data_IF_060768282608
#
_entry.id   IF_060768282608
#
_cell.length_a   1.000
_cell.length_b   1.000
_cell.length_c   1.000
_cell.angle_alpha   90.00
_cell.angle_beta   90.00
_cell.angle_gamma   90.00
#
_symmetry.space_group_name_H-M   'P 1'
#
loop_
_entity.id
_entity.type
_entity.pdbx_description
1 polymer ?
#
# COMPACT_ATOMS: atom_id res chain seq x y z
N UNK A 1 -15.22 38.89 0.33
CA UNK A 1 -14.75 37.85 1.09
C UNK A 1 -14.02 38.09 2.55
N UNK A 2 -14.60 38.38 3.33
CA UNK A 2 -13.92 38.82 4.51
C UNK A 2 -13.30 38.16 5.60
N UNK A 3 -12.13 38.10 5.62
CA UNK A 3 -11.93 37.55 6.58
C UNK A 3 -11.82 36.24 7.97
N UNK A 4 -10.88 34.98 7.68
CA UNK A 4 -9.56 34.81 7.64
C UNK A 4 -9.17 34.81 9.42
N UNK A 5 -10.15 33.64 9.82
CA UNK A 5 -9.54 33.14 11.13
C UNK A 5 -8.50 32.29 11.16
N UNK A 6 -7.41 32.45 11.72
CA UNK A 6 -6.30 31.58 12.10
C UNK A 6 -6.24 30.19 12.96
N UNK A 7 -5.81 29.25 12.65
CA UNK A 7 -5.65 27.73 13.34
C UNK A 7 -3.98 28.62 14.35
N UNK A 8 -3.84 28.73 15.34
CA UNK A 8 -2.77 28.57 16.28
C UNK A 8 -2.05 27.26 16.14
N UNK A 9 -1.16 27.41 15.77
CA UNK A 9 -0.02 26.44 15.94
C UNK A 9 0.96 26.37 16.91
N UNK A 10 1.13 25.94 17.50
CA UNK A 10 2.56 25.66 18.48
C UNK A 10 3.63 25.85 17.74
N UNK A 11 5.09 25.95 18.60
CA UNK A 11 6.23 26.27 17.73
C UNK A 11 6.84 24.95 16.45
N UNK A 12 6.11 24.28 17.03
CA UNK A 12 6.77 22.44 16.29
C UNK A 12 5.62 21.36 15.68
N UNK A 13 4.51 22.42 15.35
CA UNK A 13 3.55 21.85 13.99
C UNK A 13 3.94 21.58 12.94
N UNK A 14 4.71 20.37 12.40
CA UNK A 14 4.98 20.39 10.98
C UNK A 14 3.52 20.26 9.62
N UNK A 15 2.72 19.97 10.14
CA UNK A 15 1.40 19.85 9.57
C UNK A 15 0.29 19.86 10.22
N UNK A 16 -0.65 20.89 10.13
CA UNK A 16 -1.92 20.45 10.33
C UNK A 16 -3.05 20.33 9.08
N UNK A 17 -3.52 19.02 9.50
CA UNK A 17 -4.56 18.19 8.37
C UNK A 17 -5.77 18.00 9.13
N UNK A 18 -6.73 18.78 8.45
CA UNK A 18 -8.06 17.96 8.91
C UNK A 18 -8.79 16.87 8.32
N UNK A 19 -8.47 15.78 8.89
CA UNK A 19 -8.89 14.74 8.28
C UNK A 19 -10.66 14.32 8.64
N UNK A 20 -11.70 13.94 7.72
CA UNK A 20 -12.35 13.28 8.16
C UNK A 20 -12.53 11.55 8.09
N UNK A 21 -12.87 11.11 9.26
CA UNK A 21 -12.52 9.71 9.63
C UNK A 21 -13.91 9.62 9.14
N UNK A 22 -14.06 8.50 8.15
CA UNK A 22 -15.28 7.48 7.64
C UNK A 22 -16.31 7.46 8.60
N UNK A 23 -17.56 7.72 8.89
CA UNK A 23 -18.46 7.45 9.78
C UNK A 23 -18.32 8.21 10.50
N UNK A 24 -17.70 9.15 10.51
CA UNK A 24 -17.27 10.11 11.85
C UNK A 24 -17.90 11.70 11.33
N UNK A 25 -18.76 12.39 11.49
CA UNK A 25 -19.00 13.15 10.59
C UNK A 25 -17.77 14.34 10.83
N UNK A 26 -16.67 15.30 11.79
CA UNK A 26 -15.74 15.64 11.48
C UNK A 26 -14.75 14.68 13.39
N UNK A 27 -13.46 14.86 12.42
CA UNK A 27 -12.57 14.78 13.94
C UNK A 27 -11.55 15.93 13.64
N UNK A 28 -10.67 16.64 14.42
CA UNK A 28 -9.32 17.53 13.75
C UNK A 28 -8.41 17.03 14.59
N UNK A 29 -7.08 16.58 13.96
CA UNK A 29 -5.97 15.86 13.88
C UNK A 29 -4.91 17.05 14.08
N UNK A 30 -4.58 17.16 14.64
CA UNK A 30 -3.32 17.68 14.96
C UNK A 30 -1.85 16.79 14.94
N UNK A 31 -1.36 16.59 13.90
CA UNK A 31 -0.25 15.78 13.79
C UNK A 31 0.50 16.64 14.48
N UNK A 32 0.96 16.98 15.51
CA UNK A 32 2.58 17.70 16.03
C UNK A 32 3.38 16.85 15.85
N UNK A 33 4.48 16.86 15.10
CA UNK A 33 5.72 16.19 14.84
C UNK A 33 6.87 16.45 16.26
N UNK A 34 7.24 14.96 16.67
CA UNK A 34 7.80 15.12 18.46
C UNK A 34 9.16 15.14 17.68
N UNK A 35 9.41 14.37 16.00
CA UNK A 35 10.56 14.27 15.86
C UNK A 35 11.47 15.14 14.55
N UNK A 36 12.85 15.68 14.42
CA UNK A 36 13.16 16.26 12.98
C UNK A 36 13.53 15.22 12.16
N UNK A 37 13.06 15.61 11.03
CA UNK A 37 13.40 14.78 9.37
C UNK A 37 14.91 14.06 9.55
N UNK A 38 14.75 12.70 10.03
CA UNK A 38 15.96 12.41 9.88
C UNK A 38 15.20 10.85 9.19
N UNK A 39 15.99 10.58 8.04
CA UNK A 39 15.43 9.48 7.21
C UNK A 39 14.81 8.17 8.13
N UNK A 40 15.89 7.80 8.95
CA UNK A 40 15.89 6.67 9.77
C UNK A 40 14.70 6.46 11.01
N UNK A 41 13.74 7.61 11.17
CA UNK A 41 12.85 7.41 12.12
C UNK A 41 11.38 7.88 11.44
N UNK A 42 10.34 7.29 11.33
CA UNK A 42 8.93 7.71 11.09
C UNK A 42 8.89 8.93 11.36
N UNK A 43 8.07 10.08 11.16
CA UNK A 43 7.62 11.17 11.50
C UNK A 43 6.54 10.63 12.58
N UNK A 44 6.35 10.70 13.66
CA UNK A 44 4.95 10.35 14.81
C UNK A 44 4.12 11.89 15.16
N UNK A 45 2.84 11.11 15.05
CA UNK A 45 1.82 12.28 15.32
C UNK A 45 0.77 11.80 16.71
N UNK A 46 0.39 13.08 17.15
CA UNK A 46 -0.43 12.74 18.04
C UNK A 46 -1.82 13.15 17.16
N UNK A 47 -3.51 12.50 17.55
CA UNK A 47 -4.70 12.15 17.42
C UNK A 47 -5.74 13.24 18.16
N UNK A 48 -5.97 14.26 17.83
CA UNK A 48 -6.92 14.98 19.17
C UNK A 48 -8.30 14.83 18.41
N UNK A 49 -9.34 14.99 18.92
CA UNK A 49 -10.54 15.10 18.67
C UNK A 49 -11.12 16.09 19.61
N UNK A 50 -11.97 17.91 18.80
CA UNK A 50 -12.39 18.89 19.52
C UNK A 50 -14.09 18.55 18.66
N UNK A 51 -14.57 19.21 19.82
CA UNK A 51 -15.56 19.41 19.79
C UNK A 51 -16.28 20.45 18.55
N UNK A 52 -17.17 20.13 17.78
CA UNK A 52 -17.35 20.82 16.41
C UNK A 52 -18.04 22.31 16.82
N UNK A 53 -17.82 23.17 16.64
CA UNK A 53 -18.52 24.86 16.84
C UNK A 53 -20.32 24.52 16.47
N UNK A 54 -21.01 25.40 17.26
CA UNK A 54 -22.46 24.94 16.67
C UNK A 54 -22.70 25.77 15.41
N UNK A 55 -21.89 26.45 14.63
CA UNK A 55 -21.88 27.60 13.71
C UNK A 55 -21.79 26.08 12.45
N UNK A 56 -21.35 25.12 12.39
CA UNK A 56 -20.82 24.11 11.54
C UNK A 56 -21.81 22.80 11.44
N UNK A 57 -23.00 22.77 13.13
CA UNK A 57 -23.80 21.53 13.02
C UNK A 57 -25.40 22.01 12.82
N UNK A 58 -25.76 23.41 12.54
CA UNK A 58 -26.91 23.77 11.98
C UNK A 58 -27.32 24.24 10.48
N UNK A 59 -26.01 24.00 9.83
CA UNK A 59 -26.12 24.11 8.04
C UNK A 59 -26.07 23.05 7.27
N UNK A 60 -25.82 21.78 7.79
CA UNK A 60 -26.10 20.41 7.29
C UNK A 60 -27.71 19.75 7.37
N UNK A 61 -28.41 19.87 6.20
CA UNK A 61 -29.38 19.43 6.52
C UNK A 61 -29.41 17.65 6.50
N UNK A 62 -30.11 17.04 7.66
CA UNK A 62 -30.23 15.86 7.88
C UNK A 62 -28.95 15.63 9.10
N UNK A 63 -28.76 16.49 10.04
CA UNK A 63 -27.34 15.87 10.70
C UNK A 63 -28.39 15.95 11.49
N UNK A 64 -27.84 15.34 12.81
CA UNK A 64 -28.60 15.04 13.92
C UNK A 64 -26.53 15.12 14.97
N UNK A 65 -26.49 16.11 15.48
CA UNK A 65 -25.21 15.70 16.65
C UNK A 65 -25.45 14.93 17.54
N UNK A 66 -24.29 13.83 17.30
CA UNK A 66 -25.04 12.83 18.53
C UNK A 66 -25.02 13.75 19.93
N UNK A 67 -26.40 13.73 20.76
CA UNK A 67 -26.06 13.68 21.73
C UNK A 67 -25.18 13.64 23.05
N UNK A 68 -24.54 12.57 22.79
CA UNK A 68 -23.70 11.99 23.58
C UNK A 68 -22.19 12.14 23.34
N UNK A 69 -21.45 12.72 22.43
CA UNK A 69 -20.18 12.72 22.31
C UNK A 69 -19.88 13.41 23.40
N UNK A 70 -18.78 12.81 24.35
CA UNK A 70 -18.19 13.20 25.58
C UNK A 70 -17.52 14.12 25.57
N UNK A 71 -17.17 14.57 24.35
CA UNK A 71 -15.72 15.59 24.34
C UNK A 71 -16.08 16.98 24.51
N UNK A 72 -16.29 17.90 25.73
CA UNK A 72 -16.25 19.40 25.81
C UNK A 72 -15.15 20.18 25.19
N UNK A 73 -14.35 19.16 25.03
CA UNK A 73 -12.98 20.38 24.91
C UNK A 73 -11.79 19.62 23.89
N UNK A 74 -10.88 20.34 23.15
CA UNK A 74 -9.94 18.82 22.53
C UNK A 74 -9.22 18.20 23.05
N UNK A 75 -9.65 16.83 22.82
CA UNK A 75 -8.83 15.49 23.96
C UNK A 75 -8.06 14.85 22.74
N UNK A 76 -7.01 14.54 23.30
CA UNK A 76 -5.85 13.99 23.23
C UNK A 76 -6.52 12.19 22.96
N UNK A 77 -6.71 11.69 21.97
CA UNK A 77 -6.93 10.21 21.93
C UNK A 77 -6.20 9.72 21.65
N UNK A 78 -5.23 9.50 20.33
CA UNK A 78 -4.28 8.80 20.07
C UNK A 78 -2.61 9.56 20.50
N UNK A 79 -1.92 8.58 20.99
CA UNK A 79 -0.32 9.51 21.05
C UNK A 79 0.85 8.51 20.37
N UNK A 80 1.67 9.75 19.78
CA UNK A 80 2.87 9.03 19.27
C UNK A 80 2.39 8.14 17.96
N UNK A 81 1.58 8.24 17.35
CA UNK A 81 1.12 7.41 15.79
C UNK A 81 2.17 7.66 15.08
N UNK A 82 2.91 6.08 14.16
CA UNK A 82 3.57 6.54 13.34
C UNK A 82 2.85 6.56 12.02
N UNK A 83 3.58 7.55 11.16
CA UNK A 83 3.38 7.47 9.82
C UNK A 83 4.20 6.67 8.78
N UNK A 84 4.80 5.44 8.82
CA UNK A 84 5.66 4.71 9.06
C UNK A 84 4.33 3.45 8.05
N UNK A 85 3.33 3.66 8.95
CA UNK A 85 2.64 2.63 8.57
C UNK A 85 0.65 3.23 8.12
N UNK A 86 0.47 2.65 7.49
CA UNK A 86 -1.29 3.82 7.15
C UNK A 86 -2.26 3.17 7.60
N UNK A 87 -3.24 4.01 7.93
CA UNK A 87 -4.29 3.99 8.89
C UNK A 87 -5.17 2.84 8.54
N UNK A 88 -6.04 2.19 8.90
CA UNK A 88 -6.93 1.06 8.54
C UNK A 88 -8.59 1.46 8.83
N UNK A 89 -9.06 2.07 7.95
CA UNK A 89 -10.75 2.49 8.35
C UNK A 89 -11.58 1.38 8.33
N UNK A 90 -12.78 1.40 9.30
CA UNK A 90 -13.77 0.59 9.19
C UNK A 90 -15.19 1.34 9.94
N UNK A 91 -15.94 1.52 9.55
CA UNK A 91 -17.04 2.10 9.80
C UNK A 91 -17.21 2.76 11.00
N UNK A 92 -16.71 2.46 12.38
CA UNK A 92 -16.85 2.99 13.68
C UNK A 92 -15.46 2.80 14.45
N UNK A 93 -14.60 2.45 13.47
CA UNK A 93 -13.17 1.89 14.59
C UNK A 93 -11.79 2.53 13.19
N UNK A 94 -10.75 2.80 13.80
CA UNK A 94 -9.60 3.17 13.06
C UNK A 94 -8.12 2.39 13.79
N UNK A 95 -7.69 1.62 12.93
CA UNK A 95 -6.94 0.90 13.33
C UNK A 95 -5.32 1.48 12.81
N UNK A 96 -4.49 1.84 14.19
CA UNK A 96 -3.37 2.66 14.15
C UNK A 96 -2.14 1.79 14.27
N UNK A 97 -0.94 2.40 14.25
CA UNK A 97 0.43 1.91 14.62
C UNK A 97 0.98 3.42 15.03
N UNK A 98 1.21 2.89 16.91
CA UNK A 98 1.75 4.07 17.69
C UNK A 98 2.84 3.22 18.25
N UNK A 99 3.77 3.91 19.26
CA UNK A 99 5.15 3.81 19.60
C UNK A 99 6.12 2.54 19.08
N UNK A 100 6.84 3.65 17.95
CA UNK A 100 7.61 2.94 16.92
C UNK A 100 8.51 2.82 17.73
N UNK A 101 9.34 1.46 17.41
CA UNK A 101 10.81 0.93 18.03
C UNK A 101 11.24 0.12 17.26
N UNK A 102 12.59 -0.16 17.23
CA UNK A 102 13.18 -1.29 16.93
C UNK A 102 12.96 -2.32 17.93
N UNK A 103 13.54 -3.92 17.72
CA UNK A 103 13.12 -4.94 18.25
C UNK A 103 14.26 -5.66 17.73
N UNK A 104 15.42 -6.32 18.29
CA UNK A 104 16.09 -7.64 17.98
C UNK A 104 15.44 -8.84 18.12
N UNK A 105 14.93 -9.30 16.60
CA UNK A 105 14.10 -10.35 16.54
C UNK A 105 15.13 -11.99 17.03
N UNK A 106 13.83 -12.82 17.89
CA UNK A 106 14.28 -13.77 18.39
C UNK A 106 15.04 -14.70 17.06
N UNK A 107 14.76 -14.59 16.11
CA UNK A 107 15.20 -15.35 14.55
C UNK A 107 15.93 -16.19 14.42
N UNK A 108 16.34 -17.15 13.70
CA UNK A 108 17.62 -17.47 13.50
C UNK A 108 18.67 -17.21 12.75
N UNK A 109 18.52 -15.44 12.56
CA UNK A 109 19.53 -14.87 12.54
C UNK A 109 19.54 -14.30 13.14
N UNK A 110 20.74 -14.32 14.51
CA UNK A 110 20.63 -13.38 16.04
C UNK A 110 21.40 -12.03 15.75
N UNK A 111 20.93 -10.74 15.88
CA UNK A 111 21.14 -9.32 15.76
C UNK A 111 20.21 -9.38 14.61
N UNK A 112 19.73 -9.27 13.53
CA UNK A 112 18.23 -8.88 13.13
C UNK A 112 17.90 -7.90 13.97
N UNK A 113 17.86 -6.55 13.30
CA UNK A 113 16.48 -5.47 14.08
C UNK A 113 15.44 -5.74 13.03
N UNK A 114 14.27 -5.63 13.69
CA UNK A 114 12.71 -5.11 13.06
C UNK A 114 12.28 -3.89 13.78
N UNK A 115 11.92 -3.31 12.80
CA UNK A 115 10.90 -2.10 13.22
C UNK A 115 9.37 -2.80 13.63
N UNK A 116 9.11 -2.10 14.94
CA UNK A 116 8.17 -2.63 15.19
C UNK A 116 6.71 -1.59 15.63
N UNK A 117 5.47 -1.47 16.44
CA UNK A 117 4.58 -0.81 16.69
C UNK A 117 3.73 -1.30 18.02
N UNK A 118 3.04 -0.84 18.38
CA UNK A 118 1.77 -1.07 19.00
C UNK A 118 0.63 -1.13 18.30
N UNK A 119 0.15 -2.07 17.89
CA UNK A 119 -1.42 -1.74 16.81
C UNK A 119 -2.45 -1.81 18.03
N UNK A 120 -3.43 -0.66 17.75
CA UNK A 120 -4.51 -0.10 18.51
C UNK A 120 -5.41 0.14 17.60
N UNK A 121 -6.81 -0.09 18.51
CA UNK A 121 -7.93 -0.09 17.43
C UNK A 121 -8.74 1.26 18.45
N UNK A 122 -8.98 2.51 17.81
CA UNK A 122 -9.08 3.59 18.13
C UNK A 122 -10.98 3.68 17.78
N UNK A 123 -12.02 3.27 18.84
CA UNK A 123 -13.05 3.10 18.54
C UNK A 123 -13.57 4.72 18.55
N UNK A 124 -14.45 4.97 17.45
CA UNK A 124 -14.69 6.48 16.77
C UNK A 124 -16.07 6.97 17.79
N UNK A 125 -17.07 6.01 17.90
CA UNK A 125 -17.81 6.38 18.37
C UNK A 125 -18.08 6.78 20.50
N UNK A 126 -16.63 6.22 21.03
CA UNK A 126 -16.90 6.88 21.79
C UNK A 126 -15.05 7.35 22.55
N UNK A 127 -14.52 7.00 21.34
CA UNK A 127 -13.04 7.67 21.33
C UNK A 127 -12.41 7.32 22.73
N UNK A 128 -12.46 5.94 22.30
CA UNK A 128 -11.60 5.32 23.21
C UNK A 128 -10.99 4.31 22.96
N UNK A 129 -9.82 3.67 23.36
CA UNK A 129 -9.03 2.52 22.64
C UNK A 129 -9.10 1.56 23.83
N UNK A 130 -9.55 0.52 22.56
CA UNK A 130 -10.32 -1.13 23.57
C UNK A 130 -9.81 -2.01 23.31
N UNK A 131 -8.51 -1.94 21.99
CA UNK A 131 -8.08 -3.28 21.84
C UNK A 131 -6.31 -2.83 21.25
N UNK A 132 -5.50 -3.40 21.62
CA UNK A 132 -3.81 -3.41 21.40
C UNK A 132 -3.42 -4.65 21.51
N UNK A 133 -2.24 -4.66 20.39
CA UNK A 133 -0.87 -5.60 20.44
C UNK A 133 0.25 -4.48 20.31
N UNK A 134 1.11 -5.51 20.86
CA UNK A 134 2.37 -5.24 21.13
C UNK A 134 3.27 -5.69 20.10
N UNK A 135 4.28 -5.58 19.34
CA UNK A 135 5.34 -5.44 18.35
C UNK A 135 4.90 -5.77 17.30
N UNK A 136 4.11 -5.07 16.50
CA UNK A 136 3.61 -5.26 15.34
C UNK A 136 4.34 -5.10 14.63
N UNK A 137 4.52 -5.83 13.30
CA UNK A 137 5.47 -5.29 12.43
C UNK A 137 4.65 -5.14 10.88
N UNK A 138 3.61 -5.44 11.09
CA UNK A 138 2.74 -5.83 10.31
C UNK A 138 1.21 -5.94 10.23
N UNK A 139 0.61 -5.37 9.73
CA UNK A 139 -1.78 -6.24 9.78
C UNK A 139 -2.17 -5.74 8.36
N UNK A 140 -3.15 -6.44 8.10
CA UNK A 140 -4.41 -6.55 7.25
C UNK A 140 -5.39 -6.31 8.06
N UNK A 141 -6.32 -5.16 7.45
CA UNK A 141 -7.91 -5.53 8.36
C UNK A 141 -8.62 -6.08 6.99
N UNK A 142 -9.74 -6.88 7.23
CA UNK A 142 -10.72 -7.36 6.72
C UNK A 142 -11.97 -7.03 7.62
N UNK A 143 -13.64 -6.15 6.85
CA UNK A 143 -14.31 -5.82 7.62
C UNK A 143 -13.96 -5.14 8.92
N UNK A 144 -14.71 -5.24 9.98
CA UNK A 144 -14.92 -3.88 11.06
C UNK A 144 -13.98 -5.08 12.15
N UNK A 145 -13.49 -5.99 12.13
CA UNK A 145 -13.82 -7.08 13.10
C UNK A 145 -12.19 -8.14 13.28
N UNK A 146 -11.86 -7.98 12.00
CA UNK A 146 -10.72 -9.11 11.48
C UNK A 146 -9.42 -8.75 11.25
N UNK A 147 -8.69 -9.33 11.87
CA UNK A 147 -6.98 -8.54 11.65
C UNK A 147 -5.93 -10.16 11.45
N UNK A 148 -5.28 -9.89 10.44
CA UNK A 148 -3.78 -10.70 10.32
C UNK A 148 -2.73 -10.12 10.79
N UNK A 149 -1.97 -10.35 11.45
CA UNK A 149 -1.25 -9.17 11.86
C UNK A 149 0.10 -10.28 12.21
N UNK A 150 1.37 -9.60 11.87
CA UNK A 150 2.58 -9.94 12.33
C UNK A 150 3.75 -9.57 13.33
N UNK A 151 3.03 -10.56 14.50
CA UNK A 151 4.11 -10.09 15.94
C UNK A 151 5.71 -10.26 16.05
N UNK A 152 6.39 -9.75 16.35
CA UNK A 152 7.32 -9.89 16.28
C UNK A 152 8.22 -9.84 17.74
N UNK A 153 8.07 -11.12 19.00
CA UNK A 153 8.56 -10.89 20.09
C UNK A 153 10.17 -11.09 20.05
N UNK A 154 10.81 -10.55 21.19
CA UNK A 154 12.28 -10.77 21.40
C UNK A 154 13.14 -11.64 21.84
N UNK A 155 11.91 -12.96 22.40
CA UNK A 155 12.90 -14.08 22.93
C UNK A 155 11.99 -15.06 22.17
N UNK A 156 11.04 -14.95 20.67
CA UNK A 156 10.91 -16.21 19.83
C UNK A 156 10.81 -15.86 18.23
N UNK A 157 10.62 -16.80 17.66
CA UNK A 157 10.32 -16.32 16.81
C UNK A 157 8.94 -15.18 15.75
N UNK A 158 9.15 -14.35 14.81
CA UNK A 158 8.38 -14.34 14.51
C UNK A 158 6.49 -14.87 13.61
N UNK A 159 5.53 -14.48 14.91
CA UNK A 159 4.28 -15.21 14.14
C UNK A 159 3.65 -14.12 13.61
N UNK A 160 2.88 -15.26 12.97
CA UNK A 160 1.34 -14.38 11.99
C UNK A 160 0.51 -14.86 12.87
N UNK A 161 -0.36 -14.38 12.92
CA UNK A 161 -1.79 -14.12 14.07
C UNK A 161 -2.71 -13.53 13.35
N UNK A 162 -4.32 -14.26 12.86
CA UNK A 162 -5.60 -13.96 12.67
C UNK A 162 -6.08 -13.94 13.90
N UNK A 163 -6.76 -12.29 14.22
CA UNK A 163 -7.93 -12.40 15.14
C UNK A 163 -9.18 -11.77 14.54
N UNK A 164 -10.21 -12.25 15.45
CA UNK A 164 -11.13 -12.16 14.67
C UNK A 164 -12.98 -11.26 15.73
N UNK A 165 -12.07 -10.79 16.25
CA UNK A 165 -13.09 -9.62 17.13
C UNK A 165 -12.97 -9.77 18.64
N UNK A 166 -12.69 -11.41 18.86
CA UNK A 166 -12.96 -11.87 20.19
C UNK A 166 -11.48 -12.66 20.86
N UNK A 167 -11.34 -13.28 19.72
CA UNK A 167 -10.26 -14.72 19.77
C UNK A 167 -8.98 -14.04 18.78
N UNK A 168 -7.54 -14.88 19.41
CA UNK A 168 -6.58 -14.64 18.65
C UNK A 168 -6.28 -16.16 18.37
N UNK A 169 -5.40 -16.33 17.03
CA UNK A 169 -4.87 -17.97 16.74
C UNK A 169 -3.34 -17.77 16.03
N UNK A 170 -2.63 -17.95 16.70
CA UNK A 170 -1.39 -18.14 16.29
C UNK A 170 -1.24 -18.84 14.76
N UNK A 171 -0.84 -18.75 13.94
CA UNK A 171 -1.29 -19.42 12.29
C UNK A 171 -0.05 -20.26 12.13
N UNK A 172 1.46 -19.84 12.22
CA UNK A 172 2.99 -20.58 12.36
C UNK A 172 3.94 -18.96 12.22
N UNK A 173 4.88 -19.05 11.99
CA UNK A 173 6.05 -18.82 12.62
C UNK A 173 6.37 -18.02 10.40
N UNK A 174 6.96 -16.73 10.53
CA UNK A 174 6.84 -16.10 9.39
C UNK A 174 8.36 -15.59 9.25
N UNK A 175 9.33 -15.97 8.42
CA UNK A 175 10.97 -15.81 8.43
C UNK A 175 11.17 -14.24 7.91
N UNK A 176 10.39 -13.79 6.76
CA UNK A 176 10.53 -12.64 6.64
C UNK A 176 9.63 -11.27 6.33
N UNK A 177 9.56 -10.12 6.38
CA UNK A 177 8.75 -9.11 6.98
C UNK A 177 8.14 -8.57 4.94
N UNK A 178 8.03 -9.70 4.46
CA UNK A 178 7.68 -8.65 3.17
C UNK A 178 6.43 -8.64 3.06
N UNK A 179 6.34 -7.51 2.27
CA UNK A 179 5.03 -6.64 1.61
C UNK A 179 3.71 -7.53 1.33
N UNK A 180 4.31 -8.32 0.64
CA UNK A 180 3.16 -9.49 -0.09
C UNK A 180 2.97 -10.95 0.58
N UNK A 181 3.49 -10.99 1.81
CA UNK A 181 3.35 -12.39 2.32
C UNK A 181 1.84 -12.72 2.75
N UNK A 182 0.79 -11.92 3.18
CA UNK A 182 -0.31 -12.05 4.25
C UNK A 182 -1.65 -10.89 3.40
N UNK A 183 -2.53 -11.70 3.09
CA UNK A 183 -3.51 -10.60 2.74
C UNK A 183 -5.08 -11.23 2.55
N UNK A 184 -6.07 -10.61 3.05
CA UNK A 184 -7.28 -11.21 2.92
C UNK A 184 -8.21 -11.27 1.66
N UNK A 185 -8.73 -12.23 1.18
CA UNK A 185 -9.74 -12.11 -0.23
C UNK A 185 -11.22 -11.43 0.18
N UNK A 186 -11.70 -11.24 -0.89
CA UNK A 186 -12.93 -10.54 -1.05
C UNK A 186 -13.94 -11.54 0.33
N UNK A 187 -14.02 -12.85 -0.20
CA UNK A 187 -14.62 -13.43 0.66
C UNK A 187 -14.80 -13.41 2.34
N UNK A 188 -13.44 -12.90 2.31
CA UNK A 188 -12.84 -12.92 4.08
C UNK A 188 -11.86 -14.11 4.14
N UNK A 189 -11.33 -14.82 2.98
CA UNK A 189 -10.57 -15.87 3.51
C UNK A 189 -8.56 -15.45 3.65
N UNK A 190 -7.96 -15.87 4.34
CA UNK A 190 -7.27 -15.34 4.57
C UNK A 190 -6.10 -15.98 4.08
N UNK A 191 -5.28 -15.45 3.40
CA UNK A 191 -4.19 -16.44 2.25
C UNK A 191 -2.95 -15.28 3.42
N UNK A 192 -1.63 -16.23 2.94
CA UNK A 192 -0.69 -16.05 3.71
C UNK A 192 0.61 -17.10 3.50
N UNK A 193 1.77 -16.72 3.88
CA UNK A 193 3.21 -17.42 3.41
C UNK A 193 3.80 -17.54 4.76
N UNK A 194 3.96 -19.29 4.97
CA UNK A 194 4.68 -19.29 6.08
C UNK A 194 5.46 -20.42 6.40
N UNK A 195 6.82 -20.32 7.49
CA UNK A 195 7.37 -21.36 7.68
C UNK A 195 9.02 -20.96 6.59
N UNK A 196 9.86 -22.21 6.74
CA UNK A 196 11.12 -22.15 5.92
C UNK A 196 10.89 -22.33 4.55
N UNK A 197 9.69 -23.53 4.06
CA UNK A 197 9.54 -23.91 2.85
C UNK A 197 8.79 -22.99 2.39
N UNK A 198 8.44 -21.49 2.92
CA UNK A 198 7.68 -20.70 2.38
C UNK A 198 5.96 -21.50 1.61
N UNK A 199 5.29 -21.76 2.76
CA UNK A 199 4.08 -22.22 2.08
C UNK A 199 3.06 -21.11 2.25
N UNK A 200 2.18 -21.39 1.05
CA UNK A 200 1.10 -20.34 0.67
C UNK A 200 0.06 -21.21 1.40
N UNK A 201 -0.63 -20.71 2.08
CA UNK A 201 -2.08 -21.01 2.78
C UNK A 201 -3.25 -20.57 2.95
N UNK A 202 -4.40 -20.81 2.94
CA UNK A 202 -5.21 -20.17 3.14
C UNK A 202 -5.91 -20.88 4.52
N UNK A 203 -6.87 -19.74 4.92
CA UNK A 203 -7.84 -19.95 6.10
C UNK A 203 -9.26 -19.45 6.01
N UNK A 204 -10.69 -19.60 6.09
CA UNK A 204 -11.75 -19.06 6.19
C UNK A 204 -12.16 -18.54 7.30
N UNK A 205 -11.88 -19.44 8.84
CA UNK A 205 -12.37 -19.10 9.75
C UNK A 205 -11.28 -19.30 10.83
N UNK A 206 -11.28 -18.85 12.21
CA UNK A 206 -10.59 -18.55 13.39
C UNK A 206 -10.04 -20.46 13.62
N UNK A 207 -11.33 -21.43 13.69
CA UNK A 207 -11.65 -22.41 14.26
C UNK A 207 -11.18 -23.54 13.09
N UNK A 208 -11.22 -23.22 11.70
CA UNK A 208 -11.33 -24.35 10.82
C UNK A 208 -9.78 -24.62 10.90
N UNK A 209 -9.64 -25.92 9.62
CA UNK A 209 -7.95 -26.26 9.15
C UNK A 209 -7.19 -25.29 8.18
N UNK A 210 -6.16 -24.99 8.48
CA UNK A 210 -5.46 -24.16 7.48
C UNK A 210 -5.18 -25.40 6.04
N UNK A 211 -5.32 -24.28 5.14
CA UNK A 211 -5.50 -25.47 3.83
C UNK A 211 -4.00 -24.86 2.95
N UNK A 212 -3.58 -25.69 3.21
CA UNK A 212 -1.93 -25.24 2.12
C UNK A 212 -2.29 -25.64 0.84
N UNK A 213 -1.30 -24.42 0.08
CA UNK A 213 -1.45 -24.53 -1.45
C UNK A 213 -0.63 -24.70 -2.05
N UNK A 214 0.56 -24.54 -1.64
CA UNK A 214 1.68 -24.16 -2.67
C UNK A 214 3.22 -23.72 -2.24
N UNK A 215 4.30 -24.42 -2.25
CA UNK A 215 4.99 -24.58 -1.21
C UNK A 215 6.31 -23.42 -2.14
N UNK A 216 7.49 -23.04 -1.69
CA UNK A 216 8.43 -22.23 -2.70
C UNK A 216 8.22 -20.36 -2.40
N UNK A 217 6.99 -20.50 -2.19
CA UNK A 217 6.57 -19.07 -2.91
C UNK A 217 7.09 -17.85 -2.00
N UNK A 218 7.83 -16.97 -2.80
CA UNK A 218 8.25 -15.85 -2.52
C UNK A 218 7.52 -14.22 -2.03
N UNK A 219 6.28 -14.67 -2.53
CA UNK A 219 5.32 -13.51 -2.64
C UNK A 219 4.17 -13.86 -3.78
N UNK A 220 3.26 -13.30 -3.47
CA UNK A 220 1.65 -13.52 -4.11
C UNK A 220 1.43 -12.47 -4.37
N UNK A 221 0.12 -12.37 -5.55
CA UNK A 221 -1.04 -11.62 -5.54
C UNK A 221 -2.22 -12.59 -5.71
N UNK A 222 -3.38 -12.09 -5.07
CA UNK A 222 -4.80 -12.73 -5.81
C UNK A 222 -5.40 -12.12 -6.47
N UNK A 223 -5.95 -12.78 -7.41
CA UNK A 223 -7.44 -12.31 -8.37
C UNK A 223 -8.49 -12.27 -6.90
N UNK A 224 -9.37 -11.02 -7.74
CA UNK A 224 -10.47 -10.47 -6.68
C UNK A 224 -11.14 -11.61 -6.69
N UNK A 225 -11.83 -12.24 -7.61
CA UNK A 225 -12.68 -13.64 -7.09
C UNK A 225 -11.92 -14.95 -6.89
N UNK A 226 -10.79 -15.03 -6.16
CA UNK A 226 -10.15 -15.77 -5.48
C UNK A 226 -10.02 -17.12 -6.07
N UNK A 227 -10.01 -16.80 -7.24
CA UNK A 227 -10.28 -18.21 -8.44
C UNK A 227 -8.29 -18.33 -8.57
N UNK A 228 -7.64 -17.24 -8.87
CA UNK A 228 -6.51 -17.75 -8.90
C UNK A 228 -5.52 -16.60 -7.96
N UNK A 229 -4.28 -17.11 -8.18
CA UNK A 229 -3.24 -16.09 -7.46
C UNK A 229 -2.14 -16.48 -8.30
N UNK A 230 -0.91 -15.02 -8.84
CA UNK A 230 0.09 -15.18 -9.02
C UNK A 230 1.37 -15.23 -8.06
N UNK A 231 2.09 -16.25 -8.72
CA UNK A 231 2.92 -16.33 -7.25
C UNK A 231 4.30 -16.25 -8.06
N UNK A 232 5.30 -15.89 -7.06
CA UNK A 232 6.89 -15.70 -7.38
C UNK A 232 7.49 -16.74 -6.93
N UNK A 233 7.98 -17.99 -6.91
CA UNK A 233 8.11 -19.29 -6.45
C UNK A 233 10.37 -19.24 -6.44
N UNK A 234 10.35 -19.79 -5.61
CA UNK A 234 12.00 -20.07 -5.67
C UNK A 234 12.14 -21.66 -5.61
N UNK A 235 12.58 -22.18 -6.98
CA UNK A 235 12.93 -23.45 -6.88
C UNK A 235 14.38 -23.64 -7.30
N UNK A 236 14.99 -24.55 -6.02
CA UNK A 236 16.64 -24.55 -5.84
C UNK A 236 17.04 -23.77 -6.50
N UNK A 237 16.43 -22.16 -6.08
CA UNK A 237 17.63 -21.07 -6.49
C UNK A 237 17.43 -20.27 -7.71
N UNK A 238 16.17 -20.53 -7.86
CA UNK A 238 15.53 -20.34 -9.69
C UNK A 238 14.32 -19.97 -9.27
N UNK A 239 14.20 -18.07 -9.28
CA UNK A 239 13.16 -17.62 -8.83
C UNK A 239 12.64 -17.66 -10.49
N UNK A 240 10.76 -18.08 -10.63
CA UNK A 240 9.70 -18.25 -11.61
C UNK A 240 8.76 -17.66 -11.23
N UNK A 241 8.10 -17.18 -11.95
CA UNK A 241 6.27 -16.28 -11.63
C UNK A 241 5.91 -17.19 -12.80
N UNK A 242 4.77 -17.56 -11.80
CA UNK A 242 3.05 -18.13 -12.68
C UNK A 242 1.78 -17.85 -12.32
N UNK A 243 1.07 -18.34 -13.20
CA UNK A 243 -0.23 -17.99 -12.52
C UNK A 243 -1.05 -19.67 -11.72
N UNK A 244 -1.31 -19.70 -10.94
CA UNK A 244 -2.08 -20.97 -10.16
C UNK A 244 -3.64 -20.40 -10.04
N UNK A 245 -3.79 -21.84 -10.58
CA UNK A 245 -5.23 -21.91 -9.94
C UNK A 245 -5.47 -22.45 -8.53
N UNK A 246 -6.32 -21.71 -7.89
CA UNK A 246 -6.18 -22.20 -6.16
C UNK A 246 -7.53 -23.24 -5.83
N UNK A 247 -8.34 -23.67 -7.18
CA UNK A 247 -9.66 -24.33 -7.07
C UNK A 247 -8.72 -26.02 -7.59
N UNK A 248 -7.85 -25.94 -8.31
CA UNK A 248 -7.44 -27.28 -9.32
C UNK A 248 -5.99 -26.66 -9.11
N UNK A 249 -5.39 -26.36 -8.51
CA UNK A 249 -3.86 -26.26 -8.12
C UNK A 249 -3.05 -26.51 -9.54
N UNK A 250 -3.76 -26.22 -10.50
CA UNK A 250 -2.97 -25.94 -11.84
C UNK A 250 -2.36 -24.87 -11.89
N UNK A 251 -0.98 -25.22 -12.54
CA UNK A 251 0.22 -23.88 -12.89
C UNK A 251 0.14 -23.42 -14.50
N UNK A 252 0.17 -22.25 -14.44
CA UNK A 252 0.30 -21.63 -15.93
C UNK A 252 1.17 -20.58 -15.92
N UNK A 253 2.64 -21.13 -16.87
CA UNK A 253 3.52 -20.49 -16.96
C UNK A 253 3.56 -19.00 -17.79
N UNK A 254 4.00 -18.22 -17.18
CA UNK A 254 4.36 -17.17 -18.21
C UNK A 254 5.95 -16.94 -18.77
N UNK A 255 5.54 -16.40 -20.26
CA UNK A 255 6.27 -16.47 -21.44
C UNK A 255 7.60 -15.96 -20.78
N UNK A 256 7.92 -15.07 -20.23
CA UNK A 256 9.00 -14.49 -19.16
C UNK A 256 8.61 -15.08 -17.67
N UNK A 257 9.42 -16.01 -17.13
CA UNK A 257 9.50 -16.82 -15.80
C UNK A 257 9.88 -15.94 -14.82
N UNK A 258 10.72 -14.55 -15.36
CA UNK A 258 11.04 -13.71 -14.15
C UNK A 258 11.21 -12.34 -14.79
N UNK A 259 9.57 -11.90 -14.58
CA UNK A 259 9.45 -10.23 -15.04
C UNK A 259 9.63 -9.68 -13.93
N UNK A 260 10.32 -8.47 -14.04
CA UNK A 260 11.06 -7.09 -13.24
C UNK A 260 9.77 -6.58 -12.76
N UNK A 261 8.32 -6.29 -12.76
CA UNK A 261 7.33 -5.91 -12.10
C UNK A 261 6.12 -6.74 -12.90
N UNK A 262 5.33 -6.54 -11.35
CA UNK A 262 3.91 -6.94 -11.67
C UNK A 262 2.79 -5.66 -11.97
N UNK A 263 2.38 -5.17 -12.59
CA UNK A 263 1.71 -4.44 -12.73
C UNK A 263 -0.06 -4.45 -12.44
N UNK A 264 -0.67 -6.00 -12.06
CA UNK A 264 -1.15 -6.35 -11.16
C UNK A 264 -2.62 -6.76 -12.25
N UNK A 265 -3.95 -6.80 -11.39
CA UNK A 265 -5.06 -7.65 -12.21
C UNK A 265 -5.85 -6.72 -13.23
N UNK A 266 -6.17 -7.26 -14.25
CA UNK A 266 -7.56 -6.23 -14.75
C UNK A 266 -8.62 -7.39 -15.09
N UNK A 267 -9.84 -7.74 -14.45
CA UNK A 267 -10.45 -8.90 -14.66
C UNK A 267 -9.57 -10.23 -14.62
N UNK A 268 -10.03 -10.76 -15.83
CA UNK A 268 -8.96 -12.38 -15.85
C UNK A 268 -8.11 -11.86 -16.29
N UNK A 269 -7.26 -10.56 -16.42
CA UNK A 269 -5.72 -10.51 -17.33
C UNK A 269 -4.80 -10.21 -16.04
N UNK A 270 -3.35 -10.92 -15.87
CA UNK A 270 -2.79 -10.82 -15.47
C UNK A 270 -1.72 -9.51 -16.44
N UNK A 271 -1.05 -8.35 -15.56
CA UNK A 271 -0.29 -7.20 -16.37
C UNK A 271 1.29 -7.52 -16.09
N UNK A 272 2.39 -7.44 -16.38
CA UNK A 272 3.58 -7.56 -16.42
C UNK A 272 4.48 -6.80 -17.33
N UNK A 273 5.61 -6.72 -16.40
CA UNK A 273 6.86 -6.25 -17.56
C UNK A 273 7.72 -6.59 -17.50
N UNK A 274 8.50 -6.88 -18.84
CA UNK A 274 10.00 -7.31 -18.54
C UNK A 274 11.34 -6.28 -18.50
N UNK A 275 12.06 -6.76 -17.72
CA UNK A 275 13.12 -5.15 -17.80
C UNK A 275 13.53 -5.16 -19.62
N UNK A 276 14.41 -4.52 -20.10
CA UNK A 276 15.44 -4.66 -21.52
C UNK A 276 16.05 -5.23 -21.25
N UNK A 277 16.82 -6.00 -22.40
CA UNK A 277 18.50 -6.62 -22.38
C UNK A 277 19.08 -6.27 -22.98
N UNK A 278 20.32 -6.41 -23.27
CA UNK A 278 21.46 -5.56 -23.85
C UNK A 278 21.10 -5.41 -25.24
N UNK A 279 20.48 -6.61 -25.89
CA UNK A 279 19.85 -6.49 -27.11
C UNK A 279 18.64 -6.57 -27.68
N UNK A 280 17.51 -6.25 -26.67
CA UNK A 280 16.28 -6.52 -26.65
C UNK A 280 15.67 -4.96 -25.84
N UNK A 281 14.51 -4.54 -26.46
CA UNK A 281 13.43 -3.91 -25.82
C UNK A 281 13.20 -3.98 -24.89
N UNK A 282 12.56 -3.28 -24.05
CA UNK A 282 11.92 -3.99 -22.79
C UNK A 282 10.29 -4.73 -23.33
N UNK A 283 9.51 -5.24 -22.78
CA UNK A 283 8.50 -5.76 -23.07
C UNK A 283 6.95 -5.46 -22.12
N UNK A 284 5.97 -5.32 -22.29
CA UNK A 284 4.69 -5.34 -21.69
C UNK A 284 3.98 -6.81 -22.04
N UNK A 285 3.70 -7.73 -21.14
CA UNK A 285 3.31 -8.85 -21.11
C UNK A 285 1.85 -8.43 -20.59
N UNK A 286 0.38 -9.11 -21.24
CA UNK A 286 -0.73 -8.96 -20.77
C UNK A 286 -1.02 -10.93 -20.64
N UNK A 287 -1.08 -11.30 -19.63
CA UNK A 287 -1.77 -12.59 -19.49
C UNK A 287 -3.27 -13.10 -19.30
N UNK A 288 -4.42 -13.85 -20.63
CA UNK A 288 -5.30 -14.54 -19.73
C UNK A 288 -5.08 -15.90 -18.75
N UNK A 289 -5.83 -15.67 -17.93
CA UNK A 289 -5.00 -16.49 -17.05
C UNK A 289 -6.12 -17.78 -16.83
N UNK A 290 -7.48 -17.44 -17.94
CA UNK A 290 -8.70 -18.47 -17.70
C UNK A 290 -8.32 -19.47 -19.25
N UNK A 291 -7.75 -18.71 -20.42
CA UNK A 291 -7.20 -19.43 -21.04
C UNK A 291 -5.52 -19.77 -21.52
N UNK A 292 -5.20 -19.10 -20.57
CA UNK A 292 -3.47 -19.35 -20.79
C UNK A 292 -2.94 -18.45 -21.91
N UNK A 293 -3.65 -17.38 -22.48
CA UNK A 293 -2.99 -16.96 -23.80
C UNK A 293 -2.50 -15.49 -22.92
N UNK A 294 -1.23 -15.56 -23.76
CA UNK A 294 -0.42 -14.11 -23.23
C UNK A 294 0.03 -13.78 -25.15
N UNK A 295 -0.09 -12.07 -24.47
CA UNK A 295 0.10 -11.19 -25.57
C UNK A 295 1.30 -10.23 -25.20
N UNK A 296 2.08 -9.80 -26.09
CA UNK A 296 3.08 -9.06 -26.00
C UNK A 296 3.55 -7.85 -26.86
N UNK A 297 3.91 -6.60 -26.43
CA UNK A 297 4.02 -5.35 -26.78
C UNK A 297 5.41 -4.98 -26.61
N UNK A 298 6.23 -4.95 -27.38
CA UNK A 298 7.54 -4.29 -27.62
C UNK A 298 7.49 -2.83 -27.09
N UNK A 299 8.24 -2.64 -26.23
CA UNK A 299 8.29 -1.33 -25.85
C UNK A 299 9.55 -0.06 -26.30
N UNK A 300 9.14 1.16 -26.25
CA UNK A 300 9.95 1.87 -27.43
C UNK A 300 11.25 1.68 -26.68
N UNK A 301 12.44 2.13 -27.07
CA UNK A 301 13.89 1.69 -26.49
C UNK A 301 14.23 2.90 -25.35
N UNK A 302 13.02 3.96 -25.30
CA UNK A 302 13.30 4.96 -23.90
C UNK A 302 12.38 4.56 -22.95
N UNK A 303 11.82 3.55 -23.12
CA UNK A 303 11.57 2.89 -21.61
C UNK A 303 12.20 1.82 -21.33
N UNK A 304 13.18 1.45 -20.01
CA UNK A 304 13.81 0.67 -19.84
C UNK A 304 12.91 -1.11 -18.91
N UNK A 305 11.79 -0.61 -18.28
CA UNK A 305 10.70 -1.48 -17.77
C UNK A 305 9.38 -0.85 -18.21
N UNK A 306 8.46 -1.39 -17.57
CA UNK A 306 7.07 -0.73 -17.66
C UNK A 306 6.82 -0.79 -16.15
N UNK A 307 7.00 0.41 -15.61
CA UNK A 307 6.35 0.14 -13.97
C UNK A 307 4.72 0.85 -14.00
N UNK A 308 4.45 1.52 -14.45
CA UNK A 308 3.07 2.14 -14.18
C UNK A 308 2.41 2.85 -15.17
N UNK A 309 1.46 2.70 -15.57
CA UNK A 309 0.25 3.45 -16.37
C UNK A 309 -0.18 4.93 -15.79
N UNK A 310 -0.36 6.15 -16.17
CA UNK A 310 -1.44 6.93 -16.12
C UNK A 310 -2.18 7.42 -16.75
N UNK A 311 -3.13 7.11 -16.94
CA UNK A 311 -4.17 7.91 -18.39
C UNK A 311 -4.30 9.14 -17.79
N UNK A 312 -4.42 9.64 -19.16
CA UNK A 312 -4.82 10.97 -19.82
C UNK A 312 -6.12 11.72 -19.27
N UNK A 313 -6.67 12.37 -18.53
CA UNK A 313 -8.15 13.01 -18.18
C UNK A 313 -8.51 13.48 -19.82
N UNK A 314 -9.75 12.86 -19.89
CA UNK A 314 -10.35 14.09 -21.00
C UNK A 314 -9.70 13.43 -22.98
N UNK A 315 -8.91 11.86 -22.68
CA UNK A 315 -7.74 12.09 -23.75
C UNK A 315 -8.04 10.18 -23.76
N UNK A 316 -7.90 9.61 -25.13
CA UNK A 316 -7.54 8.84 -25.81
C UNK A 316 -5.96 8.38 -25.22
N UNK A 317 -5.42 8.88 -24.35
CA UNK A 317 -3.61 8.94 -24.35
C UNK A 317 -3.72 8.18 -23.09
N UNK A 318 -2.42 7.63 -23.03
CA UNK A 318 -2.16 6.73 -21.69
C UNK A 318 -0.33 6.88 -21.62
N UNK A 319 -0.09 7.55 -20.68
CA UNK A 319 1.15 8.07 -20.05
C UNK A 319 1.81 6.58 -19.70
N UNK A 320 2.53 5.66 -20.05
CA UNK A 320 3.54 4.62 -19.76
C UNK A 320 4.78 5.19 -19.20
N UNK A 321 5.16 4.70 -17.69
CA UNK A 321 6.47 5.09 -17.41
C UNK A 321 7.48 3.74 -16.90
N UNK A 322 8.28 3.94 -17.04
CA UNK A 322 9.45 3.00 -16.62
C UNK A 322 9.64 3.43 -14.66
N UNK A 323 10.41 2.16 -14.38
CA UNK A 323 10.85 2.56 -13.12
C UNK A 323 12.19 3.51 -12.33
N UNK A 324 12.84 4.75 -13.66
CA UNK A 324 13.15 5.13 -13.84
C UNK A 324 12.65 6.66 -14.09
N UNK A 325 11.41 6.39 -14.13
CA UNK A 325 10.43 7.71 -14.31
C UNK A 325 10.58 8.34 -15.78
N UNK A 326 10.94 7.73 -17.02
CA UNK A 326 10.79 8.10 -17.94
C UNK A 326 9.52 7.91 -18.71
N UNK A 327 9.15 8.65 -19.65
CA UNK A 327 7.43 8.75 -19.70
C UNK A 327 7.30 8.61 -21.39
N UNK A 328 6.80 8.02 -21.94
CA UNK A 328 6.07 7.75 -23.48
C UNK A 328 4.85 7.71 -23.11
N UNK A 329 3.74 8.59 -24.43
CA UNK A 329 2.43 8.76 -24.38
C UNK A 329 1.96 7.31 -25.52
N UNK A 330 1.07 6.79 -25.27
CA UNK A 330 0.19 5.64 -26.20
C UNK A 330 -1.08 5.89 -26.11
N UNK A 331 -1.40 6.03 -27.90
CA UNK A 331 -3.23 5.97 -27.86
C UNK A 331 -3.52 4.19 -27.53
N UNK A 332 -4.94 4.83 -27.30
CA UNK A 332 -5.80 3.68 -27.23
C UNK A 332 -5.84 1.72 -27.73
N UNK A 333 -4.83 2.64 -29.37
CA UNK A 333 -4.59 1.51 -30.23
C UNK A 333 -3.04 0.61 -29.82
N UNK A 334 -2.01 1.12 -28.51
CA UNK A 334 -1.02 0.58 -27.70
C UNK A 334 0.41 1.47 -28.92
N UNK A 335 0.02 2.11 -29.70
CA UNK A 335 1.01 3.05 -30.12
C UNK A 335 1.89 3.98 -29.87
N UNK A 336 3.01 4.17 -29.67
CA UNK A 336 3.97 5.44 -29.26
C UNK A 336 3.38 6.37 -29.71
N UNK A 337 3.35 7.82 -28.93
CA UNK A 337 2.78 8.87 -29.73
C UNK A 337 4.11 9.68 -29.47
N UNK A 338 4.26 10.07 -28.55
CA UNK A 338 5.49 10.96 -27.82
C UNK A 338 6.01 10.61 -27.10
N UNK A 339 7.54 10.64 -26.62
CA UNK A 339 8.30 10.69 -25.53
C UNK A 339 8.50 12.29 -24.40
N UNK A 340 8.01 11.89 -23.34
CA UNK A 340 8.59 13.36 -22.30
C UNK A 340 10.02 13.34 -22.38
N UNK A 341 10.10 14.83 -23.21
CA UNK A 341 12.04 14.76 -23.05
C UNK A 341 12.28 15.93 -21.59
N UNK A 342 13.11 15.98 -21.88
CA UNK A 342 13.84 17.06 -20.84
C UNK A 342 13.63 18.18 -21.23
N UNK A 343 13.44 19.63 -21.10
CA UNK A 343 13.37 20.41 -21.63
C UNK A 343 14.47 21.30 -22.11
N UNK A 344 15.12 21.49 -23.45
CA UNK A 344 16.17 21.98 -23.80
C UNK A 344 17.17 20.88 -24.13
N UNK A 345 16.64 19.64 -24.57
CA UNK A 345 17.27 18.42 -24.49
C UNK A 345 17.09 17.10 -25.35
N UNK A 346 17.71 16.20 -26.15
CA UNK A 346 17.53 15.16 -25.83
C UNK A 346 17.67 13.74 -25.42
N UNK A 347 17.55 14.35 -23.94
CA UNK A 347 17.40 13.33 -22.96
C UNK A 347 15.78 13.21 -22.44
N UNK A 348 15.26 11.65 -22.58
CA UNK A 348 14.21 11.67 -21.66
C UNK A 348 13.87 12.36 -20.49
N UNK A 349 12.80 12.76 -19.92
CA UNK A 349 12.84 13.19 -18.67
C UNK A 349 12.34 12.17 -17.16
N UNK A 350 13.74 12.53 -16.29
CA UNK A 350 12.87 11.38 -15.40
C UNK A 350 11.96 12.05 -14.85
N UNK A 351 10.50 11.58 -14.78
CA UNK A 351 9.50 12.22 -13.82
C UNK A 351 8.96 11.52 -12.17
N UNK A 352 9.60 12.41 -11.36
CA UNK A 352 9.04 11.53 -10.25
C UNK A 352 7.55 12.27 -10.06
N UNK A 353 6.98 11.65 -8.93
CA UNK A 353 5.74 11.60 -8.94
C UNK A 353 4.61 12.48 -10.13
N UNK A 354 4.35 11.81 -11.55
CA UNK A 354 3.76 12.53 -12.60
C UNK A 354 2.03 12.41 -12.04
N UNK A 355 1.43 13.56 -12.74
CA UNK A 355 0.06 14.09 -11.94
C UNK A 355 -0.65 14.91 -13.35
N UNK A 356 -1.59 14.53 -13.80
CA UNK A 356 -1.87 15.22 -14.61
C UNK A 356 -3.11 16.54 -13.78
N UNK A 357 -2.82 17.27 -14.43
CA UNK A 357 -4.55 18.31 -14.40
C UNK A 357 -5.48 18.00 -14.50
N UNK A 358 -7.06 18.01 -13.80
CA UNK A 358 -8.18 17.72 -13.93
C UNK A 358 -8.29 17.53 -15.12
N UNK A 359 -8.34 18.29 -16.17
CA UNK A 359 -8.68 18.29 -17.31
C UNK A 359 -7.57 17.71 -18.19
N UNK A 360 -6.68 17.57 -18.23
CA UNK A 360 -5.96 16.26 -18.75
C UNK A 360 -4.47 17.50 -19.92
N UNK A 361 -4.88 18.89 -19.56
CA UNK A 361 -3.97 19.39 -20.42
C UNK A 361 -2.66 19.65 -20.08
N UNK A 362 -2.39 20.13 -18.53
CA UNK A 362 -1.47 19.74 -18.26
C UNK A 362 -0.51 18.12 -17.28
N UNK A 363 0.89 18.08 -17.96
CA UNK A 363 1.51 17.00 -16.65
C UNK A 363 2.22 17.58 -15.65
N UNK A 364 1.98 17.63 -14.47
CA UNK A 364 2.95 18.06 -13.77
C UNK A 364 3.84 16.78 -12.92
N UNK A 365 5.05 17.57 -12.93
CA UNK A 365 6.15 16.07 -12.18
C UNK A 365 6.99 16.78 -12.01
N UNK A 366 7.81 16.03 -11.05
CA UNK A 366 9.43 16.83 -10.39
C UNK A 366 10.42 16.13 -11.21
N UNK A 367 11.20 17.00 -11.83
CA UNK A 367 12.59 16.46 -12.30
C UNK A 367 13.99 16.29 -11.11
N UNK A 368 14.39 14.95 -10.54
CA UNK A 368 15.08 15.34 -10.28
C UNK A 368 16.70 15.82 -10.02
N UNK A 369 16.99 15.81 -11.43
CA UNK A 369 18.02 16.91 -11.86
C UNK A 369 17.69 17.88 -12.69
N UNK A 370 17.20 18.85 -12.09
CA UNK A 370 16.90 20.14 -12.99
C UNK A 370 18.32 20.56 -13.71
N UNK A 371 18.04 21.04 -15.31
CA UNK A 371 19.27 21.14 -15.82
C UNK A 371 20.20 22.44 -15.04
N UNK A 372 21.17 22.54 -15.32
CA UNK A 372 21.77 23.64 -14.21
C UNK A 372 21.20 24.62 -14.74
N UNK A 373 20.78 25.83 -13.87
CA UNK A 373 20.10 26.78 -14.07
C UNK A 373 21.12 27.80 -14.27
N UNK A 374 21.30 27.73 -16.00
CA UNK A 374 22.41 28.31 -16.52
C UNK A 374 21.91 28.94 -17.57
N UNK A 375 20.73 28.10 -18.86
CA UNK A 375 20.07 29.48 -19.71
C UNK A 375 18.84 29.70 -19.87
N UNK A 376 18.38 30.90 -19.88
CA UNK A 376 17.44 32.10 -19.74
C UNK A 376 17.04 31.25 -21.25
N UNK A 377 15.64 30.49 -20.96
CA UNK A 377 14.63 31.00 -22.32
C UNK A 377 14.80 31.04 -23.48
N UNK A 378 14.18 30.42 -24.62
CA UNK A 378 13.28 31.40 -25.56
C UNK A 378 11.45 31.25 -24.55
#
# INVERSE_FOLDING_TARGET
MPEGYKVVAGRDVGGVGIQALKGVPWGISYSQRIAPATPEKGAVSDIWVAPLPEAFTSTLPGYVAPTDLPVTQPTRVVSNRSDYWGAAGADRSVFLMVDERQVECGGAERGQTERVATLQRLNTSHYEIDLRFENISRFSLYGENRLLFRQVPSDQPPGLFLWDGQKQRRLGDVPSPNQLDMQFGPSGRAYFILGEERLLSRIGRLDEPIEDLHAGVLRYSLRHDEKFAILAVNDAGKITTMAFDLDTGKEIPFARPNPCCWLGWDGDLFRYSQTAGADSPAEYHTLDVTTGVETCLLLPPTLSDLATFIPRPNSDEILYLDSQGHGVFFGADQKPRRTVMKPGTDLPASMLSPRFSPDGKYLLYIDPQPTNVGDPYP
#
